data_IF_616205953766
#
_entry.id   IF_616205953766
#
_cell.length_a   1.000
_cell.length_b   1.000
_cell.length_c   1.000
_cell.angle_alpha   90.00
_cell.angle_beta   90.00
_cell.angle_gamma   90.00
#
_symmetry.space_group_name_H-M   'P 1'
#
loop_
_entity.id
_entity.type
_entity.pdbx_description
1 polymer ?
#
# COMPACT_ATOMS: atom_id res chain seq x y z
N UNK A 1 -6.56 -22.00 -4.84
CA UNK A 1 -7.12 -20.88 -5.63
C UNK A 1 -8.93 -20.23 -5.33
N UNK A 2 -9.01 -18.73 -4.45
CA UNK A 2 -10.39 -19.00 -4.95
C UNK A 2 -11.13 -19.21 -5.71
N UNK A 3 -12.37 -20.06 -5.70
CA UNK A 3 -12.92 -20.82 -6.85
C UNK A 3 -14.41 -20.37 -6.09
N UNK A 4 -14.45 -18.73 -6.17
CA UNK A 4 -16.03 -18.55 -5.51
C UNK A 4 -17.01 -17.32 -6.45
N UNK A 5 -18.08 -18.10 -6.29
CA UNK A 5 -19.62 -17.22 -6.33
C UNK A 5 -19.04 -15.86 -5.99
N UNK A 6 -19.20 -14.43 -7.32
CA UNK A 6 -19.05 -13.26 -6.91
C UNK A 6 -17.66 -12.41 -6.12
N UNK A 7 -16.17 -13.27 -6.46
CA UNK A 7 -14.94 -12.88 -6.70
C UNK A 7 -15.26 -11.44 -7.78
N UNK A 8 -14.47 -10.48 -6.71
CA UNK A 8 -14.20 -9.31 -7.27
C UNK A 8 -12.46 -8.91 -7.27
N UNK A 9 -12.13 -8.49 -8.44
CA UNK A 9 -10.48 -7.59 -8.28
C UNK A 9 -11.16 -6.07 -8.19
N UNK A 10 -10.68 -5.88 -6.88
CA UNK A 10 -10.72 -4.24 -6.33
C UNK A 10 -8.80 -3.89 -6.75
N UNK A 11 -9.08 -2.81 -7.03
CA UNK A 11 -7.70 -1.48 -7.04
C UNK A 11 -8.14 -0.36 -5.61
N UNK A 12 -6.88 -0.67 -5.18
CA UNK A 12 -6.95 0.56 -4.00
C UNK A 12 -5.67 1.51 -3.72
N UNK A 13 -5.85 2.60 -4.87
CA UNK A 13 -4.87 3.13 -4.57
C UNK A 13 -4.85 4.59 -3.43
N UNK A 14 -3.77 4.18 -2.38
CA UNK A 14 -3.77 4.60 -1.09
C UNK A 14 -2.35 5.74 -1.54
N UNK A 15 -1.94 5.94 -2.93
CA UNK A 15 -0.97 6.82 -2.96
C UNK A 15 -0.46 6.55 -3.95
N UNK A 16 -0.12 7.36 -5.07
CA UNK A 16 0.86 7.87 -6.31
C UNK A 16 -0.95 8.06 -7.54
N UNK A 17 -1.88 7.89 -7.06
CA UNK A 17 -2.75 8.73 -8.11
C UNK A 17 -2.96 10.00 -8.13
N UNK A 18 -3.07 10.35 -8.75
CA UNK A 18 -3.24 12.24 -9.16
C UNK A 18 -1.84 13.44 -8.26
N UNK A 19 -0.74 12.05 -8.27
CA UNK A 19 0.32 12.99 -7.75
C UNK A 19 1.91 12.44 -7.70
N UNK A 20 2.71 12.87 -8.18
CA UNK A 20 4.15 12.36 -8.43
C UNK A 20 4.73 11.71 -6.70
N UNK A 21 5.05 10.51 -6.50
CA UNK A 21 5.61 9.55 -6.05
C UNK A 21 4.39 8.94 -4.62
N UNK A 22 4.73 8.32 -3.45
CA UNK A 22 4.45 7.74 -2.37
C UNK A 22 3.22 6.77 -3.06
N UNK A 23 4.12 6.44 -3.98
CA UNK A 23 3.25 4.82 -4.22
C UNK A 23 2.84 3.87 -3.70
N UNK A 24 1.53 4.06 -3.24
CA UNK A 24 1.03 2.45 -2.74
C UNK A 24 -0.79 2.19 -2.99
N UNK A 25 -0.31 1.20 -3.60
CA UNK A 25 -1.44 0.62 -4.39
C UNK A 25 -1.60 -1.19 -3.74
N UNK A 26 -3.00 -1.00 -3.27
CA UNK A 26 -3.41 -2.30 -3.22
C UNK A 26 -4.39 -3.36 -4.33
N UNK A 27 -4.35 -4.26 -4.47
CA UNK A 27 -4.94 -5.49 -5.33
C UNK A 27 -5.69 -6.39 -4.48
N UNK A 28 -6.95 -6.02 -4.13
CA UNK A 28 -8.00 -7.25 -3.81
C UNK A 28 -8.21 -7.83 -4.79
N UNK A 29 -8.56 -9.03 -4.03
CA UNK A 29 -8.92 -10.45 -4.92
C UNK A 29 -9.89 -11.07 -4.24
N UNK A 30 -11.23 -11.43 -4.07
CA UNK A 30 -12.24 -12.30 -3.98
C UNK A 30 -13.42 -11.56 -3.53
N UNK A 31 -14.58 -12.23 -2.85
CA UNK A 31 -16.25 -11.94 -2.04
C UNK A 31 -15.59 -10.68 -1.62
N UNK A 32 -16.34 -9.58 -1.38
CA UNK A 32 -16.25 -8.36 -0.71
C UNK A 32 -16.39 -8.77 1.15
N UNK A 33 -16.49 -10.31 1.98
CA UNK A 33 -16.29 -10.17 3.48
C UNK A 33 -15.24 -11.25 3.70
N UNK A 34 -14.44 -11.65 2.37
CA UNK A 34 -13.39 -12.36 2.72
C UNK A 34 -12.17 -11.90 1.32
N UNK A 35 -12.10 -10.99 1.24
CA UNK A 35 -11.31 -10.65 -0.09
C UNK A 35 -9.13 -10.42 0.86
N UNK A 36 -8.67 -11.04 -0.01
CA UNK A 36 -7.31 -11.20 0.54
C UNK A 36 -6.99 -10.00 -0.65
N UNK A 37 -5.80 -9.47 0.14
CA UNK A 37 -4.86 -7.84 -0.29
C UNK A 37 -3.54 -8.31 -1.06
N UNK A 38 -2.92 -7.94 -1.47
CA UNK A 38 -1.60 -7.59 -1.86
C UNK A 38 -1.18 -5.91 -1.69
N UNK A 39 0.02 -5.89 -1.46
CA UNK A 39 0.35 -4.04 -1.37
C UNK A 39 1.53 -4.30 -2.73
N UNK A 40 1.31 -3.41 -3.99
CA UNK A 40 2.53 -2.69 -5.07
C UNK A 40 3.25 -1.49 -4.65
N UNK A 41 4.22 -1.75 -4.15
CA UNK A 41 5.26 -0.26 -3.52
C UNK A 41 4.28 0.21 -2.07
N UNK A 42 5.23 0.99 -1.12
CA UNK A 42 4.75 1.71 -0.27
C UNK A 42 6.01 3.10 0.00
N UNK A 43 5.66 3.62 -0.92
CA UNK A 43 7.04 5.20 -1.23
C UNK A 43 6.54 5.80 -0.29
N UNK A 44 7.60 6.89 0.09
CA UNK A 44 7.18 8.47 0.19
C UNK A 44 7.21 9.09 -1.24
N UNK A 45 6.90 10.01 -0.79
CA UNK A 45 6.81 11.79 -1.38
C UNK A 45 7.47 12.65 -0.71
N UNK A 46 8.19 13.70 -1.11
CA UNK A 46 8.76 14.90 -0.94
C UNK A 46 8.04 16.22 -0.52
N UNK A 47 7.79 17.03 0.26
CA UNK A 47 6.72 18.05 0.87
C UNK A 47 7.16 18.47 -0.21
N UNK A 48 6.08 20.04 -0.53
CA UNK A 48 5.95 21.20 -1.06
C UNK A 48 6.23 22.48 -0.06
N UNK A 49 6.28 23.31 -0.78
CA UNK A 49 6.58 24.92 0.60
C UNK A 49 5.11 25.05 1.23
N UNK A 50 3.83 24.18 1.15
CA UNK A 50 2.60 23.91 1.67
C UNK A 50 2.91 23.52 3.15
N UNK A 51 4.19 22.48 3.25
CA UNK A 51 4.69 21.59 4.43
C UNK A 51 6.25 22.23 5.10
N UNK A 52 6.16 23.26 5.95
CA UNK A 52 7.31 23.29 6.20
C UNK A 52 7.58 22.94 7.29
N UNK A 53 9.25 22.34 7.32
CA UNK A 53 9.41 21.49 8.43
C UNK A 53 9.22 20.02 7.74
N UNK A 54 8.74 19.53 7.44
CA UNK A 54 8.36 18.12 7.02
C UNK A 54 9.31 17.87 6.12
N UNK A 55 10.06 16.81 6.40
CA UNK A 55 11.01 16.15 5.37
C UNK A 55 10.48 14.78 4.48
N UNK A 56 9.65 14.10 4.50
CA UNK A 56 8.81 13.36 3.91
C UNK A 56 7.57 13.16 4.19
N UNK A 57 6.70 12.91 3.31
CA UNK A 57 5.17 12.29 2.90
C UNK A 57 5.42 10.57 2.98
N UNK A 58 4.25 10.48 4.09
CA UNK A 58 4.06 8.70 3.67
C UNK A 58 2.46 8.51 3.34
N UNK A 59 2.09 7.34 2.93
CA UNK A 59 0.87 7.00 2.94
C UNK A 59 -0.06 6.81 4.04
N UNK A 60 -1.33 7.12 4.30
CA UNK A 60 -2.30 6.38 5.05
C UNK A 60 -2.31 5.11 5.37
N UNK A 61 -1.99 4.30 6.01
CA UNK A 61 -2.05 2.71 5.80
C UNK A 61 -2.96 2.23 6.74
N UNK A 62 -4.08 3.02 7.42
CA UNK A 62 -5.34 2.80 8.32
C UNK A 62 -6.28 1.68 7.79
N UNK A 63 -6.70 1.91 6.44
CA UNK A 63 -7.80 1.02 5.53
C UNK A 63 -6.72 -0.18 5.77
N UNK A 64 -5.46 -1.01 5.42
CA UNK A 64 -4.53 -1.88 5.38
C UNK A 64 -4.30 -2.70 6.19
N UNK A 65 -4.34 -1.59 8.08
CA UNK A 65 -4.30 -2.06 9.06
C UNK A 65 -5.34 -2.59 9.22
N UNK A 66 -6.73 -2.24 9.32
CA UNK A 66 -8.14 -2.80 9.66
C UNK A 66 -7.94 -3.87 8.82
N UNK A 67 -7.26 -4.32 7.88
CA UNK A 67 -7.74 -5.57 7.16
C UNK A 67 -6.08 -6.66 7.08
N UNK A 68 -5.24 -6.24 7.85
CA UNK A 68 -3.77 -7.22 7.76
C UNK A 68 -3.92 -8.73 8.24
N UNK A 69 -5.06 -9.39 8.62
CA UNK A 69 -5.22 -10.61 8.82
C UNK A 69 -5.40 -11.38 7.15
N UNK A 70 -5.77 -10.32 6.34
CA UNK A 70 -6.30 -10.88 4.94
C UNK A 70 -5.23 -10.42 4.23
N UNK A 71 -3.92 -9.47 4.58
CA UNK A 71 -2.48 -9.04 3.83
C UNK A 71 -1.84 -10.26 3.24
N UNK A 72 -1.67 -10.70 2.21
CA UNK A 72 -0.38 -11.51 1.73
C UNK A 72 0.82 -10.87 1.44
N UNK A 73 1.07 -10.23 1.13
CA UNK A 73 2.54 -9.37 1.32
C UNK A 73 2.55 -7.89 0.50
N UNK A 74 3.77 -7.77 0.31
CA UNK A 74 4.44 -6.23 -0.29
C UNK A 74 5.13 -6.84 -1.37
N UNK A 75 4.91 -6.04 -2.29
CA UNK A 75 5.69 -6.28 -3.86
C UNK A 75 6.36 -5.24 -3.95
N UNK A 76 7.49 -4.94 -4.07
CA UNK A 76 8.63 -3.99 -4.43
C UNK A 76 8.64 -3.65 -5.63
N UNK A 77 8.10 -2.75 -6.23
CA UNK A 77 8.73 -3.10 -7.95
C UNK A 77 10.19 -2.75 -8.51
N UNK A 78 10.80 -1.66 -7.69
CA UNK A 78 12.06 -1.31 -7.91
C UNK A 78 12.84 -0.22 -6.26
N UNK A 79 13.74 0.10 -6.60
CA UNK A 79 14.58 0.46 -5.41
C UNK A 79 14.39 1.87 -5.78
N UNK A 80 13.75 2.63 -5.96
CA UNK A 80 13.24 4.62 -5.69
C UNK A 80 12.56 4.24 -4.63
N UNK A 81 12.77 5.72 -3.96
CA UNK A 81 12.30 6.19 -2.50
C UNK A 81 10.55 6.34 -3.01
N UNK A 82 10.58 6.28 -3.72
CA UNK A 82 8.91 6.47 -4.43
C UNK A 82 7.98 5.16 -4.25
N UNK A 83 8.81 4.37 -4.15
CA UNK A 83 8.38 3.12 -3.75
C UNK A 83 8.41 1.98 -3.61
N UNK A 84 9.55 2.49 -2.40
CA UNK A 84 9.70 1.80 -0.91
C UNK A 84 10.01 2.21 0.10
N UNK A 85 10.44 4.07 0.28
CA UNK A 85 10.92 4.39 1.27
C UNK A 85 9.87 4.71 2.55
N UNK A 86 8.85 3.86 2.35
CA UNK A 86 8.03 4.69 3.36
C UNK A 86 7.87 2.76 4.44
N UNK A 87 8.55 2.11 3.28
CA UNK A 87 8.49 0.50 4.14
C UNK A 87 8.66 0.59 5.71
N UNK A 88 10.02 1.51 6.24
CA UNK A 88 10.32 1.06 7.32
C UNK A 88 9.55 1.20 8.35
N UNK A 89 8.62 2.79 7.80
CA UNK A 89 7.74 3.47 9.52
C UNK A 89 6.75 2.16 9.06
N UNK A 90 6.31 1.81 8.29
CA UNK A 90 4.81 1.46 7.79
C UNK A 90 4.94 -0.55 7.70
N UNK A 91 6.18 -0.85 8.01
CA UNK A 91 5.76 -2.43 8.36
C UNK A 91 5.68 -2.85 9.78
N UNK A 92 6.23 -2.11 10.96
CA UNK A 92 5.94 -2.27 11.79
C UNK A 92 4.49 -2.77 12.44
N UNK A 93 3.30 -1.99 11.69
CA UNK A 93 1.93 -2.44 11.69
C UNK A 93 1.80 -3.16 11.17
N UNK A 94 1.92 -3.42 9.68
CA UNK A 94 1.67 -4.29 8.70
C UNK A 94 2.32 -5.97 8.80
N UNK A 95 3.48 -5.88 8.74
CA UNK A 95 4.39 -7.15 9.38
C UNK A 95 4.03 -8.54 8.30
N UNK A 96 3.59 -7.73 7.47
CA UNK A 96 3.47 -8.82 5.84
C UNK A 96 5.06 -9.85 5.55
N UNK A 97 4.60 -10.54 4.96
CA UNK A 97 6.31 -10.82 3.88
C UNK A 97 6.31 -9.71 2.80
N UNK A 98 7.47 -9.33 2.55
CA UNK A 98 7.79 -8.00 1.48
C UNK A 98 9.02 -9.20 0.47
N UNK A 99 8.68 -8.80 -0.50
CA UNK A 99 8.73 -9.23 -1.88
C UNK A 99 9.85 -8.39 -2.85
#
# INVERSE_FOLDING_TARGET
MATAENAELVFVPLGGVGEIGMNFALYGYGPANAREWIVVDVGVTFPDASLPGVDLVLPDTRFIEENVANLRGIIITHAHEDHYGALLDTWPKLKAPVW
#
